data_IF_035380520716
#
_entry.id   IF_035380520716
#
_cell.length_a   1.000
_cell.length_b   1.000
_cell.length_c   1.000
_cell.angle_alpha   90.00
_cell.angle_beta   90.00
_cell.angle_gamma   90.00
#
_symmetry.space_group_name_H-M   'P 1'
#
loop_
_entity.id
_entity.type
_entity.pdbx_description
1 polymer ?
#
# COMPACT_ATOMS: atom_id res chain seq x y z
N UNK A 1 -34.34 -4.64 -54.33
CA UNK A 1 -33.38 -5.06 -52.98
C UNK A 1 -32.87 -3.85 -52.38
N UNK A 2 -33.15 -3.14 -51.76
CA UNK A 2 -32.75 -1.93 -51.27
C UNK A 2 -31.78 -2.29 -50.31
N UNK A 3 -30.74 -2.13 -50.12
CA UNK A 3 -29.46 -2.02 -49.35
C UNK A 3 -29.51 -0.83 -47.79
N UNK A 4 -30.32 -0.80 -47.17
CA UNK A 4 -30.19 -0.42 -45.51
C UNK A 4 -29.18 -0.48 -45.32
N UNK A 5 -28.57 0.00 -45.57
CA UNK A 5 -27.38 0.46 -44.52
C UNK A 5 -27.47 0.62 -42.88
N UNK A 6 -27.40 -0.21 -42.35
CA UNK A 6 -27.27 0.02 -40.75
C UNK A 6 -26.23 0.87 -40.30
N UNK A 7 -26.55 1.99 -40.52
CA UNK A 7 -25.72 2.90 -39.39
C UNK A 7 -25.37 2.32 -38.06
N UNK A 8 -23.99 1.66 -37.74
CA UNK A 8 -24.04 1.38 -36.54
C UNK A 8 -24.25 2.75 -35.29
N UNK A 9 -24.62 2.53 -33.84
CA UNK A 9 -24.91 3.70 -33.19
C UNK A 9 -23.24 4.02 -33.35
N UNK A 10 -23.17 5.49 -33.36
CA UNK A 10 -21.96 6.37 -33.02
C UNK A 10 -21.15 5.72 -31.98
N UNK A 11 -19.99 5.76 -32.15
CA UNK A 11 -18.77 5.24 -31.16
C UNK A 11 -18.83 6.08 -29.94
N UNK A 12 -19.50 5.76 -29.11
CA UNK A 12 -18.98 6.23 -27.91
C UNK A 12 -17.30 5.76 -27.46
N UNK A 13 -16.48 7.06 -27.41
CA UNK A 13 -15.26 7.50 -27.33
C UNK A 13 -14.99 7.59 -25.96
N UNK A 14 -13.67 7.26 -25.12
CA UNK A 14 -13.53 7.75 -23.78
C UNK A 14 -12.34 8.07 -23.80
N UNK A 15 -12.06 9.38 -23.47
CA UNK A 15 -10.86 10.79 -23.38
C UNK A 15 -9.99 10.54 -22.61
N UNK A 16 -8.72 10.21 -22.69
CA UNK A 16 -7.57 10.20 -21.72
C UNK A 16 -7.39 11.62 -20.95
N UNK A 17 -7.54 11.49 -19.83
CA UNK A 17 -7.31 13.39 -18.75
C UNK A 17 -5.82 13.29 -18.82
N UNK A 18 -5.76 14.77 -20.02
CA UNK A 18 -4.26 15.00 -19.91
C UNK A 18 -3.82 15.15 -18.24
N UNK A 19 -2.71 14.49 -17.54
CA UNK A 19 -2.49 14.41 -15.90
C UNK A 19 -1.31 15.01 -16.53
N UNK A 20 -0.74 15.97 -16.02
CA UNK A 20 0.42 17.17 -15.96
C UNK A 20 1.42 16.73 -14.96
N UNK A 21 1.96 15.94 -15.76
CA UNK A 21 3.61 15.47 -14.63
C UNK A 21 4.68 15.84 -15.63
N UNK A 22 5.44 16.84 -15.27
CA UNK A 22 6.70 17.04 -16.25
C UNK A 22 7.46 15.74 -16.21
N UNK A 23 7.01 14.60 -15.98
CA UNK A 23 8.11 13.23 -16.77
C UNK A 23 7.23 12.13 -17.02
N UNK A 24 7.28 11.72 -17.99
CA UNK A 24 6.81 10.28 -19.13
C UNK A 24 6.69 9.22 -18.03
N UNK A 25 7.66 9.30 -17.23
CA UNK A 25 7.64 7.39 -16.43
C UNK A 25 6.67 7.82 -15.27
N UNK A 26 6.19 8.69 -14.77
CA UNK A 26 4.76 8.75 -13.79
C UNK A 26 3.89 9.44 -14.33
N UNK A 27 3.40 8.72 -15.38
CA UNK A 27 1.80 9.52 -15.91
C UNK A 27 0.93 7.91 -15.22
N UNK A 28 -0.11 9.29 -14.28
CA UNK A 28 -1.43 8.40 -13.83
C UNK A 28 -2.21 8.11 -15.45
N UNK A 29 -2.66 7.09 -15.94
CA UNK A 29 -3.94 7.46 -16.44
C UNK A 29 -5.59 7.86 -16.01
N UNK A 30 -6.12 8.70 -16.51
CA UNK A 30 -7.45 9.05 -15.81
C UNK A 30 -8.41 9.45 -16.97
N UNK A 31 -9.69 8.65 -16.58
CA UNK A 31 -10.47 9.14 -17.84
C UNK A 31 -12.05 10.27 -17.56
N UNK A 32 -12.31 10.86 -18.15
CA UNK A 32 -13.80 11.60 -17.96
C UNK A 32 -14.77 11.31 -17.29
N UNK A 33 -15.10 10.05 -18.27
CA UNK A 33 -16.40 9.28 -18.03
C UNK A 33 -16.48 8.75 -17.01
N UNK A 34 -15.27 7.98 -16.09
CA UNK A 34 -15.71 7.07 -15.26
C UNK A 34 -14.09 7.03 -14.18
N UNK A 35 -14.77 6.20 -13.44
CA UNK A 35 -13.29 5.39 -12.49
C UNK A 35 -13.66 4.41 -12.40
N UNK A 36 -12.77 3.75 -12.25
CA UNK A 36 -13.08 2.10 -11.94
C UNK A 36 -13.10 1.91 -10.26
N UNK A 37 -12.71 3.12 -9.14
CA UNK A 37 -12.82 3.01 -7.57
C UNK A 37 -13.95 3.90 -7.71
N UNK A 38 -14.98 2.66 -7.33
CA UNK A 38 -16.25 2.83 -6.80
C UNK A 38 -16.46 3.82 -5.47
N UNK A 39 -17.57 4.50 -5.20
CA UNK A 39 -18.15 5.14 -4.03
C UNK A 39 -17.53 4.73 -2.66
N UNK A 40 -17.52 3.47 -2.66
CA UNK A 40 -17.08 2.50 -1.50
C UNK A 40 -15.54 2.52 -0.69
N UNK A 41 -15.15 3.01 -2.52
CA UNK A 41 -13.61 3.07 -2.29
C UNK A 41 -12.80 1.78 -3.17
N UNK A 42 -13.26 0.67 -3.55
CA UNK A 42 -13.16 -0.34 -4.11
C UNK A 42 -13.10 -0.30 -5.62
N UNK A 43 -12.31 -0.92 -6.02
CA UNK A 43 -11.91 -1.46 -7.56
C UNK A 43 -13.33 -1.87 -8.29
N UNK A 44 -14.31 -1.46 -8.75
CA UNK A 44 -15.57 -2.60 -9.61
C UNK A 44 -16.10 -1.70 -10.84
N UNK A 45 -16.06 -2.86 -11.82
CA UNK A 45 -16.96 -2.08 -13.37
C UNK A 45 -17.92 -2.32 -13.08
N UNK A 46 -18.71 -2.93 -12.08
CA UNK A 46 -20.10 -2.71 -11.97
C UNK A 46 -21.17 -0.82 -12.00
N UNK A 47 -20.16 -0.21 -11.34
CA UNK A 47 -20.84 1.06 -11.89
C UNK A 47 -20.43 2.17 -12.93
N UNK A 48 -19.25 1.31 -13.91
CA UNK A 48 -18.97 1.49 -15.21
C UNK A 48 -20.33 1.06 -16.22
N UNK A 49 -20.30 2.59 -16.94
CA UNK A 49 -21.21 2.06 -18.18
C UNK A 49 -20.60 0.50 -19.24
N UNK A 50 -21.56 -0.45 -19.39
CA UNK A 50 -20.63 -1.25 -20.32
C UNK A 50 -19.99 -0.80 -21.37
N UNK A 51 -20.54 0.52 -22.13
CA UNK A 51 -20.14 0.70 -23.34
C UNK A 51 -19.04 1.89 -23.00
N UNK A 52 -18.65 2.20 -21.92
CA UNK A 52 -16.95 3.09 -21.20
C UNK A 52 -16.11 1.93 -20.99
N UNK A 53 -16.93 0.66 -20.47
CA UNK A 53 -15.66 -0.41 -20.48
C UNK A 53 -15.26 -1.16 -21.12
N UNK A 54 -16.22 -1.32 -22.57
CA UNK A 54 -15.48 -1.77 -24.10
C UNK A 54 -14.86 -1.02 -24.27
N UNK A 55 -14.52 0.67 -24.60
CA UNK A 55 -13.62 1.30 -24.84
C UNK A 55 -12.42 1.52 -24.58
N UNK A 56 -12.81 1.42 -22.98
CA UNK A 56 -11.59 1.18 -21.90
C UNK A 56 -10.50 -0.05 -22.31
N UNK A 57 -11.38 -1.48 -22.19
CA UNK A 57 -10.47 -2.30 -23.02
C UNK A 57 -10.14 -2.38 -23.95
N UNK A 58 -10.44 -1.85 -24.99
CA UNK A 58 -9.91 -1.09 -26.43
C UNK A 58 -8.77 -0.56 -26.58
N UNK A 59 -8.95 0.73 -25.74
CA UNK A 59 -7.53 1.19 -25.52
C UNK A 59 -6.66 0.58 -24.73
N UNK A 60 -6.82 0.18 -23.81
CA UNK A 60 -5.56 -0.66 -23.21
C UNK A 60 -4.97 -1.97 -23.94
N UNK A 61 -5.85 -2.51 -25.30
CA UNK A 61 -5.34 -3.60 -25.91
C UNK A 61 -4.42 -2.73 -27.37
N UNK A 62 -5.02 -1.70 -27.27
CA UNK A 62 -4.46 -0.47 -28.77
C UNK A 62 -2.87 -0.07 -28.53
N UNK A 63 -3.17 0.34 -27.18
CA UNK A 63 -2.00 1.20 -26.74
C UNK A 63 -1.11 0.56 -25.95
N UNK A 64 -1.28 -0.58 -25.21
CA UNK A 64 -0.37 -1.27 -24.05
C UNK A 64 0.01 -2.70 -24.61
N UNK A 65 -1.29 -3.44 -25.48
CA UNK A 65 -1.12 -4.98 -25.39
C UNK A 65 -1.76 -5.75 -25.09
N UNK A 66 -2.87 -4.94 -23.99
CA UNK A 66 -3.31 -5.80 -22.72
C UNK A 66 -4.45 -6.67 -23.18
N UNK A 67 -3.91 -8.15 -23.16
CA UNK A 67 -5.17 -8.66 -23.58
C UNK A 67 -6.82 -9.10 -22.42
N UNK A 68 -5.67 -9.19 -21.39
CA UNK A 68 -6.99 -9.44 -20.07
C UNK A 68 -6.68 -8.33 -19.02
N UNK A 69 -7.56 -7.82 -18.31
CA UNK A 69 -7.35 -7.17 -17.02
C UNK A 69 -8.55 -7.69 -16.40
N UNK A 70 -7.91 -7.85 -14.84
CA UNK A 70 -8.79 -8.34 -13.99
C UNK A 70 -8.77 -7.09 -12.28
N UNK A 71 -10.12 -6.62 -11.97
CA UNK A 71 -9.94 -5.85 -10.76
C UNK A 71 -10.03 -6.71 -9.38
N UNK A 72 -8.83 -6.03 -8.50
CA UNK A 72 -8.12 -6.61 -7.61
C UNK A 72 -8.22 -5.63 -6.21
N UNK A 73 -9.25 -5.31 -5.71
CA UNK A 73 -9.60 -4.58 -4.51
C UNK A 73 -9.37 -3.12 -4.87
N UNK A 74 -8.15 -2.58 -5.00
CA UNK A 74 -7.85 -1.23 -5.49
C UNK A 74 -6.39 -1.14 -6.51
N UNK A 75 -6.39 -2.23 -6.95
CA UNK A 75 -5.33 -2.74 -7.83
C UNK A 75 -5.86 -2.89 -9.36
N UNK A 76 -5.49 -3.01 -10.41
CA UNK A 76 -6.12 -3.36 -12.15
C UNK A 76 -4.57 -4.52 -12.98
N UNK A 77 -5.10 -5.21 -12.79
CA UNK A 77 -3.41 -6.79 -13.05
C UNK A 77 -4.53 -6.33 -14.66
N UNK A 78 -3.28 -6.13 -15.01
CA UNK A 78 -2.97 -5.98 -16.46
C UNK A 78 -2.28 -6.83 -17.12
N UNK A 79 -2.70 -7.41 -18.14
CA UNK A 79 -2.03 -8.73 -18.55
C UNK A 79 -1.58 -8.56 -20.24
N UNK A 80 -0.58 -8.28 -20.34
CA UNK A 80 0.12 -8.21 -21.76
C UNK A 80 -0.11 -9.47 -22.88
N UNK A 81 0.22 -9.37 -23.86
CA UNK A 81 0.39 -10.63 -24.53
C UNK A 81 1.86 -10.64 -25.03
N UNK A 82 2.12 -11.24 -25.87
CA UNK A 82 3.61 -11.91 -26.09
C UNK A 82 4.62 -10.62 -26.16
N UNK A 83 3.82 -9.16 -26.32
CA UNK A 83 4.99 -7.72 -26.24
C UNK A 83 4.40 -6.97 -24.91
N UNK A 84 5.32 -6.71 -24.42
CA UNK A 84 4.77 -5.60 -23.03
C UNK A 84 5.76 -4.33 -23.36
N UNK A 85 5.07 -3.21 -23.15
CA UNK A 85 5.70 -1.93 -23.52
C UNK A 85 7.06 -1.86 -22.38
N UNK A 86 8.25 -0.85 -23.04
CA UNK A 86 9.06 -1.08 -21.44
C UNK A 86 8.42 -0.24 -20.32
N UNK A 87 9.48 -0.83 -19.42
CA UNK A 87 8.60 -0.30 -18.13
C UNK A 87 8.78 0.56 -17.73
N UNK A 88 9.72 1.38 -18.13
CA UNK A 88 9.98 3.20 -18.01
C UNK A 88 8.23 3.85 -18.67
N UNK A 89 7.58 3.25 -19.90
CA UNK A 89 7.01 3.68 -20.72
C UNK A 89 5.41 3.49 -20.13
N UNK A 90 5.20 2.75 -18.41
CA UNK A 90 4.22 1.98 -18.46
C UNK A 90 3.19 2.93 -17.08
N UNK A 91 1.99 3.01 -17.57
CA UNK A 91 1.54 3.97 -16.35
C UNK A 91 1.25 3.40 -14.82
N UNK A 92 1.52 3.83 -14.02
CA UNK A 92 1.47 3.30 -12.39
C UNK A 92 0.14 3.17 -12.09
N UNK A 93 -0.85 3.97 -12.66
CA UNK A 93 -2.51 4.34 -12.09
C UNK A 93 -2.99 4.31 -13.26
N UNK A 94 -4.24 3.58 -13.30
CA UNK A 94 -5.16 3.31 -14.40
C UNK A 94 -6.38 3.80 -14.02
N UNK A 95 -7.71 4.78 -14.46
CA UNK A 95 -8.83 4.67 -13.86
C UNK A 95 -8.67 4.58 -12.67
N UNK A 96 -7.61 5.11 -11.73
CA UNK A 96 -7.54 5.29 -10.13
C UNK A 96 -7.14 4.23 -9.56
N UNK A 97 -7.01 3.20 -10.45
CA UNK A 97 -5.89 1.63 -9.68
C UNK A 97 -5.02 1.69 -9.79
N UNK A 98 -4.35 1.34 -8.92
CA UNK A 98 -2.46 0.77 -9.23
C UNK A 98 -2.84 -0.13 -10.19
N UNK A 99 -1.79 -0.16 -11.36
CA UNK A 99 -1.74 -0.51 -12.47
C UNK A 99 -0.55 -1.98 -11.98
N UNK A 100 -1.01 -3.30 -12.29
CA UNK A 100 0.20 -4.05 -12.22
C UNK A 100 -0.17 -4.31 -13.59
N UNK A 101 1.25 -4.52 -14.15
CA UNK A 101 1.57 -5.02 -14.88
C UNK A 101 1.97 -6.50 -15.30
N UNK A 102 1.40 -7.58 -16.25
CA UNK A 102 1.98 -8.81 -16.02
C UNK A 102 2.67 -9.16 -17.65
N UNK A 103 3.32 -9.76 -17.94
CA UNK A 103 3.49 -10.56 -19.01
C UNK A 103 3.68 -12.05 -19.01
N UNK A 104 3.48 -12.80 -20.17
CA UNK A 104 3.09 -14.75 -20.34
C UNK A 104 4.33 -15.09 -19.15
N UNK A 105 5.42 -14.38 -19.38
CA UNK A 105 6.62 -15.35 -18.25
C UNK A 105 6.45 -15.01 -16.95
N UNK A 106 5.70 -14.06 -16.51
CA UNK A 106 5.33 -13.34 -14.61
C UNK A 106 4.32 -14.63 -14.60
N UNK A 107 3.69 -15.47 -15.79
CA UNK A 107 2.83 -16.35 -15.26
C UNK A 107 3.38 -17.95 -15.23
N UNK A 108 4.70 -18.00 -15.38
CA UNK A 108 5.43 -19.61 -15.13
C UNK A 108 6.46 -18.98 -13.77
N UNK A 109 6.59 -18.15 -12.89
CA UNK A 109 7.33 -18.07 -12.23
C UNK A 109 5.93 -17.86 -11.05
N UNK A 110 4.98 -18.77 -10.77
CA UNK A 110 4.02 -19.43 -10.19
C UNK A 110 3.09 -18.19 -10.27
N UNK A 111 1.47 -18.72 -10.15
CA UNK A 111 0.17 -17.97 -9.98
C UNK A 111 0.59 -17.30 -8.59
N UNK A 112 1.97 -17.18 -8.06
CA UNK A 112 2.07 -15.96 -6.62
C UNK A 112 1.84 -15.00 -6.27
N UNK A 113 1.80 -14.07 -7.91
CA UNK A 113 1.11 -13.06 -7.54
C UNK A 113 -0.28 -12.76 -7.74
N UNK A 114 -0.56 -12.93 -6.58
CA UNK A 114 -1.99 -12.17 -5.62
C UNK A 114 -1.68 -10.98 -5.35
N UNK A 115 -1.97 -9.71 -5.43
CA UNK A 115 -1.94 -8.20 -4.44
C UNK A 115 -2.74 -8.84 -3.43
N UNK A 116 -4.28 -9.63 -3.40
CA UNK A 116 -4.23 -10.31 -2.20
C UNK A 116 -4.12 -11.73 -2.24
N UNK A 117 -3.16 -12.08 -1.10
CA UNK A 117 -3.03 -12.88 -0.22
C UNK A 117 -4.12 -12.69 0.76
N UNK A 118 -4.66 -13.55 1.35
CA UNK A 118 -5.66 -13.59 2.50
C UNK A 118 -4.77 -13.53 3.54
N UNK A 119 -4.25 -11.98 3.83
CA UNK A 119 -3.02 -11.47 4.69
C UNK A 119 -3.62 -10.98 5.95
N UNK A 120 -4.46 -11.38 6.49
CA UNK A 120 -4.66 -11.19 7.93
C UNK A 120 -3.73 -11.43 9.05
N UNK A 121 -2.98 -10.97 9.97
CA UNK A 121 -1.71 -11.62 10.41
C UNK A 121 -2.83 -12.77 11.37
N UNK A 122 -2.33 -13.70 11.96
CA UNK A 122 -3.52 -14.49 12.82
C UNK A 122 -3.29 -14.20 14.55
N UNK A 123 -2.54 -12.97 15.04
CA UNK A 123 -1.82 -12.21 15.88
C UNK A 123 -2.83 -11.57 16.81
N UNK A 124 -3.05 -11.02 17.64
CA UNK A 124 -3.96 -10.30 18.28
C UNK A 124 -4.12 -8.68 17.85
N UNK A 125 -5.10 -8.00 18.17
CA UNK A 125 -4.69 -6.35 17.88
C UNK A 125 -3.43 -5.79 18.54
N UNK A 126 -2.50 -4.93 17.97
CA UNK A 126 -1.92 -4.27 18.35
C UNK A 126 -2.05 -3.02 19.00
N UNK A 127 -1.89 -2.59 20.34
CA UNK A 127 -2.03 -1.19 20.79
C UNK A 127 -1.27 -0.31 20.19
N UNK A 128 -1.98 0.86 19.96
CA UNK A 128 -1.24 2.03 19.31
C UNK A 128 -1.24 2.95 20.80
N UNK A 129 -0.08 3.59 20.39
CA UNK A 129 0.40 4.84 21.75
C UNK A 129 -1.30 5.85 21.29
N UNK A 130 -1.64 6.38 22.36
CA UNK A 130 -2.97 7.22 22.31
C UNK A 130 -2.53 8.33 21.92
N UNK A 131 -0.99 9.07 22.52
CA UNK A 131 -0.63 10.15 21.93
C UNK A 131 -0.80 10.30 20.91
N UNK A 132 -0.74 9.34 19.65
CA UNK A 132 -0.79 9.26 18.33
C UNK A 132 -2.19 8.74 17.84
N UNK A 133 -3.44 8.89 18.52
CA UNK A 133 -4.33 8.63 18.11
C UNK A 133 -5.77 9.83 17.99
N UNK A 134 -5.05 10.95 18.33
CA UNK A 134 -5.34 12.06 18.10
C UNK A 134 -5.39 12.57 16.60
N UNK A 135 -4.72 12.06 15.87
CA UNK A 135 -4.29 12.43 14.55
C UNK A 135 -5.34 11.82 13.50
N UNK A 136 -5.31 10.38 14.15
CA UNK A 136 -6.32 9.47 13.26
C UNK A 136 -7.71 9.59 12.75
N UNK A 137 -8.38 10.29 13.92
CA UNK A 137 -9.57 10.28 13.86
C UNK A 137 -10.23 11.44 13.16
N UNK A 138 -9.60 12.17 12.11
CA UNK A 138 -10.19 12.55 10.72
C UNK A 138 -10.22 12.10 9.80
N UNK A 139 -9.75 11.09 9.65
CA UNK A 139 -9.90 10.05 8.60
C UNK A 139 -9.15 9.96 7.53
N UNK A 140 -7.88 11.01 7.87
CA UNK A 140 -6.46 11.06 7.01
C UNK A 140 -5.42 10.28 7.93
N UNK A 141 -4.97 9.17 7.33
CA UNK A 141 -3.39 8.53 8.49
C UNK A 141 -2.44 10.47 7.78
N UNK A 142 -2.01 10.24 9.34
CA UNK A 142 -0.77 11.74 9.11
C UNK A 142 0.40 10.64 8.78
N UNK A 143 1.72 11.62 8.09
CA UNK A 143 3.21 11.12 7.95
C UNK A 143 3.68 10.39 9.44
N UNK A 144 3.54 11.00 10.39
CA UNK A 144 3.67 10.81 12.15
C UNK A 144 3.32 8.94 12.48
N UNK A 145 2.17 9.27 11.99
CA UNK A 145 1.68 7.65 12.28
C UNK A 145 2.33 6.79 11.59
N UNK A 146 1.98 6.82 10.39
CA UNK A 146 3.13 6.05 9.06
C UNK A 146 4.38 5.65 10.02
N UNK A 147 5.48 6.79 10.16
CA UNK A 147 6.42 6.58 10.70
C UNK A 147 7.05 6.11 12.11
N UNK A 148 5.79 6.61 12.95
CA UNK A 148 5.05 5.57 14.14
C UNK A 148 4.84 4.38 13.53
N UNK A 149 4.00 3.45 12.78
CA UNK A 149 4.34 2.00 12.41
C UNK A 149 5.46 1.27 11.86
N UNK A 150 6.13 2.25 11.32
CA UNK A 150 7.03 1.74 10.64
C UNK A 150 8.07 1.47 11.22
N UNK A 151 8.23 2.46 12.64
CA UNK A 151 9.88 2.46 13.43
C UNK A 151 9.50 1.46 14.67
N UNK A 152 7.95 1.21 15.33
CA UNK A 152 7.64 1.08 16.51
C UNK A 152 7.12 -0.57 16.27
N UNK A 153 5.95 -0.56 14.76
CA UNK A 153 5.28 -1.81 15.15
C UNK A 153 5.48 -2.88 13.88
N UNK A 154 6.43 -2.30 12.91
CA UNK A 154 6.78 -2.80 11.59
C UNK A 154 8.47 -2.44 11.33
N UNK A 155 9.09 -3.03 12.11
CA UNK A 155 10.28 -2.98 12.81
C UNK A 155 11.53 -3.14 11.20
N UNK A 156 10.60 -4.38 10.95
CA UNK A 156 11.37 -4.99 9.33
C UNK A 156 10.86 -4.57 8.37
N UNK A 157 9.99 -4.06 8.26
CA UNK A 157 8.90 -3.37 6.81
C UNK A 157 10.39 -2.24 5.92
N UNK A 158 10.00 -2.57 4.36
CA UNK A 158 11.08 -1.66 3.72
C UNK A 158 9.78 -0.56 3.19
N UNK A 159 8.86 -0.82 3.08
CA UNK A 159 8.00 0.56 3.34
C UNK A 159 6.38 0.00 3.62
N UNK A 160 5.84 1.53 3.83
CA UNK A 160 4.79 1.35 4.39
C UNK A 160 3.69 2.51 3.23
N UNK A 161 2.22 1.59 2.70
CA UNK A 161 1.73 2.54 1.81
C UNK A 161 0.21 2.27 2.69
N UNK A 162 -0.40 3.73 2.57
CA UNK A 162 -2.34 3.57 2.31
C UNK A 162 -3.19 3.82 0.76
N UNK A 163 -3.50 2.76 1.28
CA UNK A 163 -4.46 2.22 0.22
C UNK A 163 -5.71 2.22 0.00
N UNK A 164 -6.52 2.37 -0.94
CA UNK A 164 -8.15 2.21 -0.82
C UNK A 164 -8.67 3.00 0.26
N UNK A 165 -8.68 4.51 -0.80
CA UNK A 165 -9.38 5.68 0.21
C UNK A 165 -8.55 5.45 2.00
N UNK A 166 -7.73 5.42 2.10
CA UNK A 166 -7.57 5.31 3.45
C UNK A 166 -7.93 3.99 4.24
N UNK A 167 -8.15 2.99 4.12
CA UNK A 167 -8.77 2.33 4.49
C UNK A 167 -7.64 0.69 4.34
N UNK A 168 -6.80 0.66 4.16
CA UNK A 168 -5.73 -0.70 3.56
C UNK A 168 -4.31 -0.09 3.91
N UNK A 169 -3.71 -0.44 5.10
CA UNK A 169 -2.20 -0.73 5.23
C UNK A 169 -1.42 -1.04 4.63
N UNK A 170 -0.95 -1.02 3.35
CA UNK A 170 0.01 -2.17 2.94
C UNK A 170 1.66 -2.12 4.04
N UNK A 171 2.00 -3.08 4.20
CA UNK A 171 3.20 -3.02 4.94
C UNK A 171 4.06 -4.08 3.77
N UNK A 172 5.47 -3.60 3.49
CA UNK A 172 6.29 -4.06 2.40
C UNK A 172 7.15 -4.57 3.31
N UNK A 173 7.65 -6.30 3.18
CA UNK A 173 9.13 -6.50 3.98
C UNK A 173 9.93 -6.95 2.99
N UNK A 174 11.39 -6.93 3.02
CA UNK A 174 12.24 -7.34 2.35
C UNK A 174 11.95 -8.78 1.31
N UNK A 175 12.45 -8.77 0.25
CA UNK A 175 11.88 -9.93 -0.13
C UNK A 175 12.89 -11.58 0.35
N UNK A 176 12.01 -12.65 0.79
CA UNK A 176 12.71 -13.90 1.06
C UNK A 176 11.83 -15.13 1.01
N UNK A 177 12.42 -16.21 0.90
CA UNK A 177 11.35 -17.28 0.41
C UNK A 177 10.16 -17.54 1.35
N UNK A 178 9.30 -17.82 0.05
CA UNK A 178 7.67 -17.94 0.39
C UNK A 178 7.63 -18.98 1.53
N UNK A 179 8.45 -20.12 2.17
CA UNK A 179 7.94 -20.66 3.64
C UNK A 179 8.60 -19.53 4.42
N UNK A 180 9.66 -18.63 4.47
CA UNK A 180 9.87 -18.03 5.57
C UNK A 180 9.25 -16.91 5.77
N UNK A 181 8.55 -16.38 4.86
CA UNK A 181 7.15 -14.91 4.55
C UNK A 181 6.08 -15.73 5.40
N UNK A 182 5.75 -17.03 4.91
CA UNK A 182 4.44 -17.43 5.99
C UNK A 182 4.97 -17.99 7.49
N UNK A 183 5.86 -18.40 7.71
CA UNK A 183 6.55 -18.03 8.87
C UNK A 183 5.96 -17.15 9.69
N UNK A 184 6.79 -15.68 8.85
CA UNK A 184 6.99 -14.34 9.64
C UNK A 184 5.21 -13.96 9.48
N UNK A 185 4.60 -14.47 8.55
CA UNK A 185 3.36 -13.59 8.74
C UNK A 185 1.64 -14.30 9.96
N UNK A 186 2.96 -15.55 10.48
CA UNK A 186 2.26 -16.07 11.77
C UNK A 186 2.40 -14.96 12.91
N UNK A 187 3.28 -14.42 13.15
CA UNK A 187 3.83 -12.97 13.94
C UNK A 187 2.95 -11.61 13.76
N UNK A 188 3.02 -11.71 12.54
CA UNK A 188 2.22 -9.95 12.42
C UNK A 188 1.46 -10.13 12.85
N UNK A 189 0.37 -8.76 13.29
CA UNK A 189 -0.60 -8.53 13.90
C UNK A 189 -1.49 -8.76 13.05
N UNK A 190 -3.23 -8.85 13.14
CA UNK A 190 -4.07 -8.87 12.56
C UNK A 190 -4.82 -7.67 11.89
N UNK A 191 -4.62 -6.76 13.07
CA UNK A 191 -5.05 -4.97 12.93
C UNK A 191 -4.35 -4.11 14.36
N UNK A 192 -4.59 -3.21 14.04
CA UNK A 192 -4.33 -2.23 15.13
C UNK A 192 -5.29 -1.85 16.27
N UNK A 193 -5.19 -1.51 16.96
CA UNK A 193 -6.21 -1.04 18.06
C UNK A 193 -6.52 0.23 17.59
N UNK A 194 -7.68 0.67 17.52
CA UNK A 194 -8.53 2.43 17.48
C UNK A 194 -7.78 2.69 15.69
N UNK A 195 -6.97 2.02 14.62
CA UNK A 195 -6.89 2.32 13.94
C UNK A 195 -7.96 1.43 12.80
N UNK A 196 -8.95 2.34 11.45
CA UNK A 196 -9.80 1.62 11.08
C UNK A 196 -9.34 0.78 9.72
N UNK A 197 -8.02 0.84 9.81
CA UNK A 197 -7.01 -0.06 8.84
C UNK A 197 -7.05 -1.56 8.60
N UNK A 198 -7.61 -2.10 7.46
CA UNK A 198 -7.28 -3.70 7.59
C UNK A 198 -5.88 -3.78 7.18
N UNK A 199 -4.66 -4.31 7.69
CA UNK A 199 -3.56 -4.56 7.33
C UNK A 199 -3.34 -5.54 6.21
N UNK A 200 -2.49 -5.53 5.12
CA UNK A 200 -2.15 -6.63 4.03
C UNK A 200 -0.02 -6.29 4.10
N UNK A 201 0.40 -7.55 4.21
CA UNK A 201 1.81 -8.00 4.07
C UNK A 201 2.01 -8.31 2.80
N UNK A 202 3.83 -7.72 2.59
CA UNK A 202 3.93 -8.44 1.39
C UNK A 202 5.39 -8.81 1.65
N UNK A 203 5.39 -9.22 0.44
CA UNK A 203 6.99 -10.35 0.60
C UNK A 203 8.15 -9.76 -0.33
N UNK A 204 8.46 -9.23 -0.19
CA UNK A 204 9.38 -8.11 -1.07
C UNK A 204 8.78 -6.59 -1.68
N UNK A 205 9.26 -5.49 -1.64
CA UNK A 205 8.60 -4.38 -2.10
C UNK A 205 7.77 -4.62 -3.70
N UNK A 206 6.84 -3.65 -3.32
CA UNK A 206 5.68 -3.38 -4.66
C UNK A 206 6.42 -2.70 -5.74
N UNK A 207 6.77 -3.42 -6.62
CA UNK A 207 7.34 -2.57 -7.59
C UNK A 207 6.22 -1.38 -8.55
N UNK A 208 6.04 -0.36 -7.26
CA UNK A 208 5.60 0.45 -8.05
C UNK A 208 6.86 1.31 -8.78
N UNK A 209 6.61 0.94 -10.15
CA UNK A 209 7.03 2.01 -11.20
C UNK A 209 6.24 2.92 -10.74
N UNK A 210 6.91 4.29 -10.26
CA UNK A 210 6.89 5.71 -9.95
C UNK A 210 5.69 6.14 -10.59
N UNK A 211 5.42 7.46 -9.45
CA UNK A 211 5.98 8.39 -7.95
C UNK A 211 5.47 7.33 -7.00
N UNK A 212 6.32 8.01 -6.08
CA UNK A 212 5.87 6.96 -4.50
C UNK A 212 4.45 7.67 -4.29
N UNK A 213 3.38 6.43 -4.25
CA UNK A 213 2.28 6.52 -3.22
C UNK A 213 2.83 7.67 -2.68
N UNK A 214 1.73 8.66 -2.64
CA UNK A 214 1.88 10.19 -1.88
C UNK A 214 2.21 10.18 -0.31
N UNK A 215 1.73 8.81 0.07
CA UNK A 215 1.94 7.76 1.34
C UNK A 215 3.03 7.09 1.69
N UNK A 216 3.64 6.91 0.77
CA UNK A 216 5.41 6.05 0.72
C UNK A 216 6.51 6.54 1.84
N UNK A 217 5.90 6.04 3.08
CA UNK A 217 7.40 5.98 3.61
C UNK A 217 8.27 5.26 3.83
N UNK A 218 9.76 5.56 3.34
CA UNK A 218 10.76 4.42 2.95
C UNK A 218 10.75 4.08 4.54
N UNK A 219 11.43 3.14 5.06
CA UNK A 219 11.46 2.74 6.21
C UNK A 219 13.03 3.60 6.76
N UNK A 220 13.29 4.12 7.90
CA UNK A 220 14.09 4.49 8.27
C UNK A 220 15.46 4.01 8.01
N UNK A 221 16.53 4.77 7.95
CA UNK A 221 17.97 3.89 7.56
C UNK A 221 17.88 2.85 8.63
N UNK A 222 18.79 1.70 8.74
CA UNK A 222 18.83 1.04 10.07
C UNK A 222 20.12 1.49 10.22
N UNK A 223 20.24 2.25 11.08
CA UNK A 223 21.73 2.51 11.34
C UNK A 223 22.30 1.57 12.21
N UNK A 224 23.43 0.50 11.67
CA UNK A 224 23.76 -0.87 12.14
C UNK A 224 25.15 -0.32 13.46
N UNK A 225 25.49 0.95 13.74
CA UNK A 225 26.29 1.54 14.17
C UNK A 225 26.00 2.48 15.47
N UNK A 226 24.81 1.98 16.21
CA UNK A 226 24.02 2.11 17.42
C UNK A 226 25.39 1.35 18.29
N UNK A 227 26.44 1.50 18.70
CA UNK A 227 27.01 0.45 19.80
C UNK A 227 26.16 1.68 20.85
N UNK A 228 25.18 0.45 21.54
CA UNK A 228 25.16 0.99 22.67
C UNK A 228 26.09 1.03 24.32
N UNK A 229 26.39 1.99 24.29
CA UNK A 229 27.18 2.07 25.56
C UNK A 229 26.44 2.17 26.70
N UNK A 230 26.54 0.79 27.41
CA UNK A 230 25.92 0.30 28.59
C UNK A 230 26.57 1.20 29.73
N UNK A 231 26.40 2.28 29.67
CA UNK A 231 26.65 2.99 31.12
C UNK A 231 25.70 2.44 32.36
N UNK A 232 26.38 1.91 33.43
CA UNK A 232 26.17 1.06 34.35
C UNK A 232 25.26 2.21 35.46
N UNK A 233 24.11 1.31 36.27
CA UNK A 233 23.41 2.01 37.39
C UNK A 233 23.91 2.74 38.26
N UNK A 234 23.57 3.88 37.91
CA UNK A 234 24.05 4.52 39.58
C UNK A 234 24.21 3.71 41.39
N UNK A 235 25.09 3.19 41.85
CA UNK A 235 24.84 3.07 43.00
C UNK A 235 25.96 4.20 43.88
N UNK A 236 25.29 4.75 44.71
CA UNK A 236 26.12 5.44 45.99
C UNK A 236 26.91 6.72 45.87
N UNK A 237 26.51 8.12 46.16
CA UNK A 237 27.08 8.62 47.75
C UNK A 237 26.90 9.49 47.91
N UNK A 238 25.76 10.28 48.71
CA UNK A 238 25.99 11.21 49.48
C UNK A 238 26.07 11.02 50.56
N UNK A 239 26.91 11.57 51.78
CA UNK A 239 26.99 11.54 52.94
C UNK A 239 27.04 12.21 53.79
N UNK A 240 26.29 12.64 55.33
CA UNK A 240 26.45 14.34 55.79
C UNK A 240 24.96 14.75 55.19
N UNK A 241 24.18 15.13 56.52
CA UNK A 241 24.50 15.95 57.46
C UNK A 241 23.50 15.41 59.06
N UNK A 242 24.17 15.36 59.89
CA UNK A 242 23.59 15.59 61.56
C UNK A 242 22.42 15.55 62.10
N UNK A 243 22.23 14.54 62.87
CA UNK A 243 21.62 14.29 63.98
C UNK A 243 21.33 15.38 65.03
N UNK A 244 20.30 15.96 65.57
CA UNK A 244 20.40 16.14 66.64
C UNK A 244 19.29 14.60 67.65
N UNK A 245 20.06 14.33 68.68
CA UNK A 245 19.65 13.01 69.30
C UNK A 245 18.42 14.34 70.14
N UNK A 246 17.11 13.74 70.70
CA UNK A 246 16.44 13.94 71.51
C UNK A 246 15.58 12.91 72.73
N UNK A 247 15.80 11.93 73.39
CA UNK A 247 15.33 10.92 73.81
C UNK A 247 14.21 11.54 74.50
N UNK A 248 13.06 10.63 74.06
CA UNK A 248 11.77 10.30 75.51
C UNK A 248 11.34 8.72 75.60
N UNK A 249 11.31 8.46 76.62
CA UNK A 249 10.62 7.22 77.16
C UNK A 249 9.26 7.55 77.43
N UNK A 250 8.33 6.43 76.87
CA UNK A 250 7.62 5.94 78.00
C UNK A 250 6.44 5.74 77.96
N UNK A 251 5.67 4.46 78.16
CA UNK A 251 4.47 3.49 78.08
C UNK A 251 3.85 3.35 77.08
#
# INVERSE_FOLDING_TARGET
>A
MSDSGESGPPAIGITPKPVDFSSPSTAAIEFEEFSLIGPGGHASSQHVQPEHMEAFNRYLFENYNVQVNSLLGIFIVLFCGDYSPPKDELPFSIAGCIAIWKTVDDLDDGYDFWPFVDNVGPAGAEPLDPNILSDVEKGEISNEVLFYLAKNVFTECEGLSVCGHGRTLVVEFPKISAQDFAKRRKTLPRAITNLPFKLEFRNGPLELHNPPLEFRIPAPERNDSLEFHNDPPYHEMVAGWGLPEDEEQLE
#
